data_IF_029730217020
#
_entry.id   IF_029730217020
#
_cell.length_a   1.000
_cell.length_b   1.000
_cell.length_c   1.000
_cell.angle_alpha   90.00
_cell.angle_beta   90.00
_cell.angle_gamma   90.00
#
_symmetry.space_group_name_H-M   'P 1'
#
loop_
_entity.id
_entity.type
_entity.pdbx_description
1 polymer ?
#
# COMPACT_ATOMS: atom_id res chain seq x y z
N UNK A 1 -5.96 40.60 -34.10
CA UNK A 1 -5.82 39.55 -33.06
C UNK A 1 -4.53 39.73 -32.72
N UNK A 2 -3.59 40.12 -31.92
CA UNK A 2 -2.18 40.02 -32.11
C UNK A 2 -1.95 38.65 -30.62
N UNK A 3 -1.72 37.51 -31.26
CA UNK A 3 -0.69 36.58 -30.56
C UNK A 3 -0.04 36.68 -29.49
N UNK A 4 -0.07 37.28 -28.28
CA UNK A 4 1.46 37.51 -27.77
C UNK A 4 1.81 36.22 -27.20
N UNK A 5 3.07 36.38 -27.83
CA UNK A 5 4.22 35.07 -28.13
C UNK A 5 4.59 34.70 -26.66
N UNK A 6 4.51 35.78 -25.42
CA UNK A 6 4.21 35.29 -24.04
C UNK A 6 3.73 34.48 -23.60
N UNK A 7 2.45 34.25 -24.05
CA UNK A 7 1.38 33.53 -23.48
C UNK A 7 1.95 31.68 -24.21
N UNK A 8 2.78 31.74 -25.22
CA UNK A 8 3.44 30.69 -25.83
C UNK A 8 4.50 30.06 -25.30
N UNK A 9 4.92 30.74 -24.47
CA UNK A 9 6.37 30.22 -24.29
C UNK A 9 5.97 30.04 -22.30
N UNK A 10 5.69 30.54 -22.17
CA UNK A 10 4.95 30.42 -20.12
C UNK A 10 3.92 28.89 -20.41
N UNK A 11 3.13 29.01 -21.38
CA UNK A 11 2.42 27.41 -21.30
C UNK A 11 3.34 26.05 -21.16
N UNK A 12 4.32 26.53 -21.95
CA UNK A 12 5.28 25.31 -22.12
C UNK A 12 6.49 25.09 -21.01
N UNK A 13 6.65 26.37 -20.44
CA UNK A 13 7.01 25.76 -18.72
C UNK A 13 6.21 25.46 -17.74
N UNK A 14 4.47 26.18 -17.52
CA UNK A 14 3.87 25.39 -16.93
C UNK A 14 3.69 24.04 -17.29
N UNK A 15 3.44 23.01 -18.34
CA UNK A 15 4.22 22.02 -18.96
C UNK A 15 5.12 20.87 -18.08
N UNK A 16 6.19 21.82 -18.19
CA UNK A 16 6.93 21.16 -17.57
C UNK A 16 7.15 21.31 -16.21
N UNK A 17 6.43 22.58 -15.79
CA UNK A 17 6.43 22.39 -13.68
C UNK A 17 5.69 21.33 -13.34
N UNK A 18 4.38 21.24 -14.45
CA UNK A 18 3.21 19.53 -14.26
C UNK A 18 4.59 18.74 -13.99
N UNK A 19 5.04 18.16 -15.30
CA UNK A 19 5.73 16.87 -15.61
C UNK A 19 6.90 17.08 -14.33
N UNK A 20 7.68 17.77 -13.96
CA UNK A 20 8.56 17.80 -13.14
C UNK A 20 7.99 17.30 -11.32
N UNK A 21 6.50 18.14 -11.42
CA UNK A 21 5.65 17.70 -10.54
C UNK A 21 4.97 16.43 -10.43
N UNK A 22 4.59 15.56 -11.53
CA UNK A 22 4.73 14.09 -12.01
C UNK A 22 5.70 13.09 -11.25
N UNK A 23 6.79 13.66 -12.07
CA UNK A 23 8.16 12.73 -11.86
C UNK A 23 7.90 12.72 -10.18
N UNK A 24 8.47 13.87 -9.59
CA UNK A 24 7.85 13.84 -7.89
C UNK A 24 7.26 12.97 -7.46
N UNK A 25 5.86 13.08 -7.80
CA UNK A 25 5.03 11.72 -7.11
C UNK A 25 5.12 10.07 -7.33
N UNK A 26 5.75 10.21 -8.57
CA UNK A 26 6.44 9.11 -8.94
C UNK A 26 7.36 8.29 -8.46
N UNK A 27 8.54 9.81 -8.09
CA UNK A 27 9.96 8.83 -7.19
C UNK A 27 9.33 8.83 -5.87
N UNK A 28 8.44 9.37 -5.28
CA UNK A 28 8.06 9.16 -3.67
C UNK A 28 7.53 7.94 -3.73
N UNK A 29 6.62 6.97 -5.01
CA UNK A 29 5.79 6.11 -4.60
C UNK A 29 7.01 4.91 -5.16
N UNK A 30 7.62 4.02 -4.02
CA UNK A 30 8.43 3.10 -3.69
C UNK A 30 7.78 2.26 -4.58
N UNK A 31 8.22 1.32 -5.64
CA UNK A 31 7.86 0.27 -6.92
C UNK A 31 7.62 -0.98 -5.45
N UNK A 32 6.28 -1.25 -5.74
CA UNK A 32 5.86 -2.28 -4.45
C UNK A 32 6.77 -3.42 -5.01
N UNK A 33 7.65 -4.08 -4.69
CA UNK A 33 7.83 -5.58 -4.65
C UNK A 33 7.23 -6.64 -4.48
N UNK A 34 5.80 -7.01 -4.43
CA UNK A 34 4.67 -7.48 -4.28
C UNK A 34 5.33 -8.60 -4.15
N UNK A 35 5.83 -9.55 -3.06
CA UNK A 35 5.73 -10.78 -3.16
C UNK A 35 4.75 -11.08 -2.76
N UNK A 36 4.37 -12.04 -3.65
CA UNK A 36 2.89 -13.31 -3.12
C UNK A 36 3.05 -14.23 -2.02
N UNK A 37 2.69 -13.92 -1.01
CA UNK A 37 3.18 -14.99 0.53
C UNK A 37 1.72 -15.56 0.59
N UNK A 38 2.09 -16.55 1.56
CA UNK A 38 1.15 -17.36 2.25
C UNK A 38 0.16 -16.44 3.60
N UNK A 39 -1.12 -16.70 3.68
CA UNK A 39 -1.80 -16.39 5.09
C UNK A 39 -0.83 -16.81 6.40
N UNK A 40 -0.52 -17.86 5.81
CA UNK A 40 0.39 -18.72 7.35
C UNK A 40 1.96 -17.88 7.48
N UNK A 41 2.16 -17.35 6.37
CA UNK A 41 3.71 -16.89 6.56
C UNK A 41 2.95 -15.54 6.91
N UNK A 42 2.17 -14.31 6.36
CA UNK A 42 1.94 -13.63 7.33
C UNK A 42 1.80 -13.71 8.77
N UNK A 43 1.32 -14.75 9.09
CA UNK A 43 0.59 -14.49 10.76
C UNK A 43 2.25 -15.02 11.60
N UNK A 44 3.28 -15.87 10.76
CA UNK A 44 4.38 -15.74 11.50
C UNK A 44 5.27 -14.60 11.13
N UNK A 45 4.96 -13.75 10.23
CA UNK A 45 5.55 -12.42 10.31
C UNK A 45 4.84 -11.37 11.12
N UNK A 46 3.67 -11.39 11.37
CA UNK A 46 3.33 -10.55 12.30
C UNK A 46 3.46 -10.99 13.60
N UNK A 47 4.01 -12.70 14.04
CA UNK A 47 4.16 -13.08 15.33
C UNK A 47 5.48 -12.79 15.40
N UNK A 48 6.45 -12.83 15.10
CA UNK A 48 7.86 -12.14 14.70
C UNK A 48 7.77 -10.57 14.98
N UNK A 49 6.66 -10.12 14.79
CA UNK A 49 6.74 -8.18 14.68
C UNK A 49 7.14 -7.69 14.20
N UNK A 50 7.40 -8.06 12.55
CA UNK A 50 8.02 -7.54 11.75
C UNK A 50 7.11 -6.90 10.35
N UNK A 51 6.14 -7.06 10.50
CA UNK A 51 4.61 -6.65 10.22
C UNK A 51 5.06 -4.91 10.86
N UNK A 52 4.09 -4.13 9.74
CA UNK A 52 3.69 -2.48 10.35
C UNK A 52 2.85 -2.07 9.93
N UNK A 53 2.25 -2.58 9.01
CA UNK A 53 0.69 -2.41 8.21
C UNK A 53 0.07 -3.61 7.54
N UNK A 54 -1.03 -4.00 7.72
CA UNK A 54 -2.17 -4.29 6.97
C UNK A 54 -2.59 -3.71 6.26
N UNK A 55 -2.87 -3.40 4.40
CA UNK A 55 -4.10 -3.22 4.03
C UNK A 55 -5.52 -4.49 3.61
N UNK A 56 -6.42 -4.56 4.03
CA UNK A 56 -7.33 -5.43 3.47
C UNK A 56 -8.15 -4.63 2.42
N UNK A 57 -7.82 -5.58 0.68
CA UNK A 57 -8.67 -4.87 -0.31
C UNK A 57 -9.69 -6.23 -0.57
N UNK A 58 -10.57 -6.09 -0.29
CA UNK A 58 -11.77 -7.02 -1.13
C UNK A 58 -11.09 -8.29 -0.24
N UNK A 59 -10.93 -9.26 -1.12
CA UNK A 59 -10.08 -10.40 -1.27
C UNK A 59 -8.40 -10.60 -0.73
N UNK A 60 -7.75 -9.69 -1.22
CA UNK A 60 -6.46 -9.16 -1.14
C UNK A 60 -5.99 -8.87 0.04
N UNK A 61 -5.16 -8.88 0.90
CA UNK A 61 -4.43 -8.06 2.03
C UNK A 61 -2.83 -7.99 1.57
N UNK A 62 -2.58 -6.77 1.75
CA UNK A 62 -1.24 -6.33 1.22
C UNK A 62 -0.86 -6.15 2.83
N UNK A 63 0.17 -6.70 2.90
CA UNK A 63 1.43 -6.53 4.00
C UNK A 63 2.91 -5.06 4.06
N UNK A 64 2.45 -4.27 4.75
CA UNK A 64 3.72 -3.69 4.63
C UNK A 64 4.76 -4.28 5.76
N UNK A 65 5.94 -4.55 5.98
CA UNK A 65 6.80 -4.51 6.58
C UNK A 65 7.63 -3.10 7.39
N UNK A 66 8.15 -3.43 8.64
CA UNK A 66 8.92 -2.43 9.05
C UNK A 66 10.35 -2.08 8.36
N UNK A 67 10.91 -3.10 7.53
CA UNK A 67 11.57 -3.03 6.87
C UNK A 67 11.37 -1.85 5.33
N UNK A 68 12.12 -1.08 4.97
CA UNK A 68 11.94 -0.24 4.15
C UNK A 68 12.13 -0.23 2.85
N UNK A 69 10.41 -0.17 2.55
CA UNK A 69 10.33 -0.79 0.95
C UNK A 69 9.78 -2.26 0.52
N UNK A 70 9.43 -3.33 1.81
CA UNK A 70 8.97 -4.57 1.70
C UNK A 70 8.20 -4.77 2.02
N UNK A 71 7.02 -4.66 0.88
CA UNK A 71 5.51 -5.32 0.92
C UNK A 71 5.30 -6.43 0.18
N UNK A 72 4.65 -7.19 0.67
CA UNK A 72 4.05 -8.45 0.23
C UNK A 72 2.33 -8.39 -0.04
N UNK A 73 1.97 -9.23 -1.01
CA UNK A 73 0.62 -9.58 -0.55
C UNK A 73 0.15 -11.17 -0.36
N UNK A 74 -1.35 -11.32 0.49
CA UNK A 74 -1.74 -12.56 0.62
C UNK A 74 -3.03 -12.29 0.27
N UNK A 75 -3.71 -13.94 -0.16
CA UNK A 75 -5.02 -13.56 -0.20
C UNK A 75 -5.80 -14.14 1.40
N UNK A 76 -6.58 -13.16 1.53
CA UNK A 76 -7.68 -13.46 2.41
C UNK A 76 -7.99 -15.37 2.99
N UNK A 77 -7.86 -15.99 3.69
CA UNK A 77 -8.03 -17.28 4.22
C UNK A 77 -9.46 -17.32 4.06
N UNK A 78 -10.35 -16.88 4.41
CA UNK A 78 -12.11 -16.39 4.68
C UNK A 78 -11.89 -14.72 4.50
N UNK A 79 -13.80 -14.44 3.21
CA UNK A 79 -13.47 -13.14 3.18
C UNK A 79 -14.20 -12.68 4.47
N UNK A 80 -15.20 -13.68 5.13
CA UNK A 80 -16.26 -13.49 6.00
C UNK A 80 -15.66 -12.93 7.44
N UNK A 81 -14.19 -12.84 7.45
CA UNK A 81 -13.73 -13.41 8.37
C UNK A 81 -12.57 -12.13 8.22
N UNK A 82 -12.80 -11.14 9.84
CA UNK A 82 -11.68 -9.89 9.88
C UNK A 82 -10.37 -10.42 10.03
N UNK A 83 -9.45 -9.57 9.65
CA UNK A 83 -7.67 -9.71 9.53
C UNK A 83 -7.44 -10.47 10.79
N UNK A 84 -7.80 -9.87 12.00
CA UNK A 84 -7.36 -9.79 13.86
C UNK A 84 -8.40 -11.48 13.68
N UNK A 85 -9.40 -11.42 13.52
CA UNK A 85 -9.50 -12.85 13.59
C UNK A 85 -8.90 -14.23 12.97
N UNK A 86 -8.70 -13.48 11.55
CA UNK A 86 -8.07 -14.58 11.12
C UNK A 86 -6.42 -14.96 11.43
N UNK A 87 -5.93 -13.91 12.15
CA UNK A 87 -4.65 -13.64 12.32
C UNK A 87 -4.64 -14.77 13.81
N UNK A 88 -5.45 -14.34 14.93
CA UNK A 88 -5.92 -15.04 16.00
C UNK A 88 -6.03 -16.59 16.14
N UNK A 89 -6.46 -16.63 15.21
CA UNK A 89 -6.56 -18.11 14.86
C UNK A 89 -5.95 -19.07 14.04
N UNK A 90 -5.06 -18.54 13.63
CA UNK A 90 -3.87 -18.81 13.19
C UNK A 90 -2.57 -18.72 14.43
N UNK A 91 -2.86 -18.64 15.59
CA UNK A 91 -1.79 -18.53 16.58
C UNK A 91 -1.48 -16.98 17.15
N UNK A 92 -1.46 -16.02 16.03
CA UNK A 92 -1.36 -14.93 16.92
C UNK A 92 -1.28 -14.24 17.69
N UNK A 93 -0.45 -13.67 18.69
CA UNK A 93 -0.74 -13.06 20.09
C UNK A 93 -1.09 -11.91 19.94
N UNK A 94 -2.35 -11.73 20.71
CA UNK A 94 -3.03 -10.30 20.85
C UNK A 94 -2.27 -9.00 20.78
N UNK A 95 -1.09 -8.85 21.56
CA UNK A 95 -0.12 -8.01 21.67
C UNK A 95 0.95 -7.28 20.44
N UNK A 96 0.67 -8.66 19.52
CA UNK A 96 1.23 -8.71 18.10
C UNK A 96 0.45 -7.98 17.30
N UNK A 97 -0.19 -7.89 17.04
CA UNK A 97 -2.24 -7.32 16.55
C UNK A 97 -2.08 -6.13 16.88
N UNK A 98 -2.26 -5.90 18.12
CA UNK A 98 -2.03 -4.31 18.37
C UNK A 98 -1.15 -3.50 17.79
N UNK A 99 0.04 -4.39 17.75
CA UNK A 99 1.54 -3.72 17.63
C UNK A 99 1.40 -3.19 15.93
N UNK A 100 0.08 -3.58 15.51
CA UNK A 100 0.00 -3.93 13.25
C UNK A 100 -0.90 -2.49 13.10
N UNK A 101 -1.29 -1.92 12.67
CA UNK A 101 -1.73 -0.98 11.79
C UNK A 101 -2.96 -1.44 10.92
N UNK A 102 -4.21 -1.98 10.95
CA UNK A 102 -4.65 -2.89 10.35
C UNK A 102 -6.03 -1.84 9.49
N UNK A 103 -5.66 -1.86 7.94
CA UNK A 103 -6.82 -0.49 6.98
C UNK A 103 -7.31 -1.34 6.72
N UNK A 104 -8.91 -1.46 6.90
CA UNK A 104 -9.82 -1.68 5.46
C UNK A 104 -9.58 -0.45 4.50
N UNK A 105 -9.06 -0.83 3.50
CA UNK A 105 -9.53 -0.17 1.81
C UNK A 105 -10.56 -0.34 1.00
N UNK A 106 -11.66 0.29 0.97
CA UNK A 106 -12.73 0.24 0.05
C UNK A 106 -12.46 -0.12 -1.09
N UNK A 107 -12.41 -0.67 -2.08
CA UNK A 107 -11.77 -1.02 -3.50
C UNK A 107 -13.09 0.08 -4.32
N UNK A 108 -11.84 1.02 -4.86
CA UNK A 108 -12.30 2.52 -5.46
C UNK A 108 -14.43 1.58 -6.22
N UNK A 109 -15.27 2.43 -5.65
CA UNK A 109 -16.39 2.44 -6.53
C UNK A 109 -16.49 3.00 -8.02
N UNK A 110 -16.31 2.49 -9.41
CA UNK A 110 -16.50 2.92 -10.35
C UNK A 110 -17.34 2.81 -10.87
#
# INVERSE_FOLDING_TARGET
>A
MTANPWLRNGFIYLLILVAVGALFFQVFQPPQKTNLVSVSTVALDVQNGLVKKISSVGNTLTVTYKDIGKTATSAKANRDVSVEESLKNLGVSPDKILGVEIVYEQPPQW
#
